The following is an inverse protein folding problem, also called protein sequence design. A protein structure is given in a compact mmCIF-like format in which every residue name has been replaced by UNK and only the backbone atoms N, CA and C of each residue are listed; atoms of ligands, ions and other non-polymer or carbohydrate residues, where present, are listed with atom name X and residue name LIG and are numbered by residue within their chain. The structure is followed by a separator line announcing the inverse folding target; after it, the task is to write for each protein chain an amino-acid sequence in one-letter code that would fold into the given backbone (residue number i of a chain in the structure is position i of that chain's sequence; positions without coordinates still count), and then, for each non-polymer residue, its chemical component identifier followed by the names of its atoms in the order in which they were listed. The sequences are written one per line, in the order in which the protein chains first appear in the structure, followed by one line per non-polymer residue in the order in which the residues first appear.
data_IF_942844450310
#
_entry.id   IF_942844450310
#
_cell.length_a   1.000
_cell.length_b   1.000
_cell.length_c   1.000
_cell.angle_alpha   90.00
_cell.angle_beta   90.00
_cell.angle_gamma   90.00
#
_symmetry.space_group_name_H-M   'P 1'
#
loop_
_entity.id
_entity.type
_entity.pdbx_description
1 polymer ?
#
# COMPACT_ATOMS: atom_id res chain seq x y z
N UNK A 1 -2.40 -23.85 3.97
CA UNK A 1 -3.01 -24.53 2.56
C UNK A 1 -2.43 -22.69 1.75
N UNK A 2 -1.78 -23.16 0.60
CA UNK A 2 -1.16 -22.05 -0.23
C UNK A 2 -2.43 -20.74 -0.26
N UNK A 3 -3.68 -22.31 -1.16
CA UNK A 3 -5.09 -21.07 -1.44
C UNK A 3 -5.68 -20.61 -0.39
N UNK A 4 -5.36 -20.20 0.77
CA UNK A 4 -6.27 -19.32 2.09
C UNK A 4 -4.97 -18.04 1.64
N UNK A 5 -3.94 -18.03 1.54
CA UNK A 5 -2.97 -16.76 0.87
C UNK A 5 -3.35 -16.30 -0.35
N UNK A 6 -3.78 -16.78 -1.13
CA UNK A 6 -4.28 -16.00 -2.24
C UNK A 6 -5.30 -15.39 -2.24
N UNK A 7 -6.38 -16.41 -1.55
CA UNK A 7 -8.01 -15.96 -1.57
C UNK A 7 -7.69 -14.42 -1.00
N UNK A 8 -7.44 -14.80 0.91
CA UNK A 8 -7.00 -13.21 1.80
C UNK A 8 -6.26 -12.13 0.91
N UNK A 9 -5.24 -12.60 0.44
CA UNK A 9 -4.37 -11.68 -0.51
C UNK A 9 -4.83 -11.04 -1.19
N UNK A 10 -6.03 -11.44 -2.19
CA UNK A 10 -6.80 -10.60 -3.22
C UNK A 10 -7.82 -9.73 -2.39
N UNK A 11 -8.53 -9.99 -1.30
CA UNK A 11 -9.47 -9.50 -0.50
C UNK A 11 -9.15 -8.27 0.07
N UNK A 12 -8.01 -8.57 0.65
CA UNK A 12 -7.13 -7.67 1.30
C UNK A 12 -6.77 -6.29 0.58
N UNK A 13 -6.31 -7.00 -0.86
CA UNK A 13 -5.34 -5.69 -1.98
C UNK A 13 -6.41 -4.98 -2.72
N UNK A 14 -7.45 -5.86 -2.88
CA UNK A 14 -8.85 -5.38 -3.23
C UNK A 14 -9.25 -4.58 -2.32
N UNK A 15 -9.70 -4.34 -1.23
CA UNK A 15 -10.08 -3.86 -0.08
C UNK A 15 -9.12 -2.58 -0.17
N UNK A 16 -7.80 -2.41 0.18
CA UNK A 16 -7.08 -1.37 0.46
C UNK A 16 -6.89 -0.38 -0.75
N UNK A 17 -7.01 -1.22 -2.01
CA UNK A 17 -7.42 0.00 -3.49
C UNK A 17 -8.52 0.55 -3.49
N UNK A 18 -9.77 -0.03 -3.11
CA UNK A 18 -10.71 0.82 -2.87
C UNK A 18 -10.84 1.71 -1.89
N UNK A 19 -10.11 1.68 -0.93
CA UNK A 19 -10.37 2.68 0.52
C UNK A 19 -11.22 1.77 1.23
N UNK A 20 -11.81 0.42 1.21
CA UNK A 20 -12.40 -0.18 2.06
C UNK A 20 -12.42 -0.54 3.54
N UNK A 21 -12.66 0.93 4.50
CA UNK A 21 -11.53 0.56 5.77
C UNK A 21 -12.66 -1.07 6.08
N UNK A 22 -13.64 -1.14 6.45
CA UNK A 22 -14.44 -2.01 6.94
C UNK A 22 -13.65 -3.30 6.48
N UNK A 23 -13.63 -3.36 5.03
CA UNK A 23 -13.53 -4.51 4.56
C UNK A 23 -11.69 -5.09 4.99
N UNK A 24 -11.16 -4.15 4.81
CA UNK A 24 -9.50 -4.35 4.90
C UNK A 24 -9.89 -5.18 6.93
N UNK A 25 -10.40 -4.42 7.54
CA UNK A 25 -10.55 -4.59 9.09
C UNK A 25 -11.05 -6.15 9.01
N UNK A 26 -11.98 -6.66 8.50
CA UNK A 26 -12.84 -7.91 8.36
C UNK A 26 -11.37 -9.08 8.11
N UNK A 27 -10.76 -8.25 6.65
CA UNK A 27 -9.65 -9.63 6.25
C UNK A 27 -8.66 -9.33 6.25
N UNK A 28 -8.00 -8.34 6.70
CA UNK A 28 -5.99 -8.01 6.92
C UNK A 28 -6.03 -9.07 7.97
N UNK A 29 -6.51 -9.29 9.29
CA UNK A 29 -6.22 -9.81 10.31
C UNK A 29 -5.45 -11.44 10.15
N UNK A 30 -6.38 -12.17 9.35
CA UNK A 30 -6.84 -13.13 8.55
C UNK A 30 -5.03 -13.75 7.62
N UNK A 31 -4.61 -12.55 7.24
CA UNK A 31 -4.06 -12.25 5.90
C UNK A 31 -2.27 -12.58 6.54
N UNK A 32 -2.64 -11.95 7.83
CA UNK A 32 -1.08 -11.40 8.46
C UNK A 32 -1.03 -12.31 9.58
N UNK A 33 -1.91 -13.12 10.10
CA UNK A 33 -1.93 -14.71 10.76
C UNK A 33 -0.94 -15.62 10.14
N UNK A 34 -1.94 -15.51 8.68
CA UNK A 34 -1.17 -16.88 7.91
C UNK A 34 0.42 -16.56 7.40
N UNK A 35 0.35 -15.21 6.88
CA UNK A 35 1.59 -14.75 6.35
C UNK A 35 2.37 -15.29 7.59
N UNK A 36 2.53 -14.69 8.38
CA UNK A 36 3.28 -14.84 9.95
C UNK A 36 3.60 -16.43 10.24
N UNK A 37 2.32 -17.06 10.16
CA UNK A 37 2.70 -18.53 10.44
C UNK A 37 3.33 -19.04 9.66
N UNK A 38 3.19 -18.85 8.39
CA UNK A 38 3.97 -19.09 7.25
C UNK A 38 5.42 -18.55 6.70
N UNK A 39 5.73 -17.44 7.70
CA UNK A 39 6.75 -16.82 7.00
C UNK A 39 6.86 -16.03 5.33
N UNK A 40 5.96 -15.77 5.44
CA UNK A 40 5.17 -15.45 3.78
C UNK A 40 5.50 -13.94 3.87
N UNK A 41 7.02 -13.29 3.38
CA UNK A 41 6.83 -11.81 3.62
C UNK A 41 5.87 -11.04 2.71
N UNK A 42 6.13 -11.51 1.18
CA UNK A 42 5.65 -10.87 0.24
C UNK A 42 4.32 -10.43 0.77
N UNK A 43 3.26 -11.41 1.26
CA UNK A 43 1.73 -11.47 2.03
C UNK A 43 2.04 -10.80 2.92
N UNK A 44 2.76 -10.97 4.18
CA UNK A 44 2.83 -9.83 4.93
C UNK A 44 2.70 -8.53 4.65
N UNK A 45 3.78 -8.13 3.59
CA UNK A 45 3.92 -6.45 3.02
C UNK A 45 2.49 -6.30 3.13
N UNK A 46 1.69 -7.27 1.86
CA UNK A 46 0.11 -6.41 1.44
C UNK A 46 -0.39 -6.40 2.88
N UNK A 47 -0.83 -7.40 3.65
CA UNK A 47 -1.37 -6.90 5.28
C UNK A 47 -0.78 -5.53 5.75
N UNK A 48 0.67 -5.22 5.96
CA UNK A 48 1.04 -4.22 6.39
C UNK A 48 0.73 -2.77 5.43
N UNK A 49 0.70 -2.92 4.34
CA UNK A 49 0.25 -1.78 3.27
C UNK A 49 -1.38 -1.60 3.34
N UNK A 50 -2.15 -2.78 3.62
CA UNK A 50 -3.81 -2.57 3.44
C UNK A 50 -3.58 -1.91 4.90
N UNK A 51 -3.58 -2.18 6.45
CA UNK A 51 -3.46 -2.03 7.72
C UNK A 51 -3.41 -0.28 7.38
N UNK A 52 -1.91 0.27 6.57
CA UNK A 52 -1.58 1.43 6.72
C UNK A 52 -2.43 2.12 6.13
N UNK A 53 -3.39 1.88 5.29
CA UNK A 53 -4.54 2.48 4.09
C UNK A 53 -6.12 2.96 5.16
N UNK A 54 -6.25 1.71 6.16
CA UNK A 54 -6.75 1.35 6.83
C UNK A 54 -6.90 2.57 8.21
N UNK A 55 -5.78 2.56 8.77
CA UNK A 55 -5.04 3.42 9.72
C UNK A 55 -5.55 4.94 9.40
N UNK A 56 -5.03 4.99 8.14
CA UNK A 56 -5.07 6.60 7.19
C UNK A 56 -6.42 6.82 7.45
N UNK A 57 -6.91 5.98 6.70
CA UNK A 57 -8.63 6.45 6.70
C UNK A 57 -9.52 6.69 8.18
N UNK A 58 -9.19 5.93 9.06
CA UNK A 58 -9.09 6.27 10.56
C UNK A 58 -8.56 7.42 11.08
N UNK A 59 -7.57 8.54 10.59
CA UNK A 59 -6.92 9.13 11.15
C UNK A 59 -6.13 8.93 12.26
N UNK A 60 -5.55 7.59 12.20
CA UNK A 60 -4.52 7.16 12.91
C UNK A 60 -3.39 6.99 12.56
N UNK A 61 -2.68 8.34 12.15
CA UNK A 61 -1.68 8.83 10.92
C UNK A 61 -0.20 8.18 11.57
N UNK A 62 -0.10 7.95 13.05
CA UNK A 62 1.24 7.34 13.26
C UNK A 62 1.49 6.03 13.26
N UNK A 63 0.49 5.47 13.05
CA UNK A 63 0.41 3.50 12.81
C UNK A 63 0.13 3.53 11.65
N UNK A 64 -0.96 4.54 10.83
CA UNK A 64 -0.36 4.14 9.39
C UNK A 64 1.32 4.07 8.68
N UNK A 65 2.02 5.59 9.06
CA UNK A 65 3.23 5.43 8.88
C UNK A 65 3.69 4.31 9.04
N UNK A 66 3.97 3.63 10.53
CA UNK A 66 4.40 2.82 10.80
C UNK A 66 4.59 1.30 9.96
N UNK A 67 3.09 1.12 9.63
CA UNK A 67 2.93 0.16 8.80
C UNK A 67 3.16 -0.17 7.81
N UNK A 68 2.94 1.15 6.85
CA UNK A 68 3.66 1.33 5.53
C UNK A 68 4.83 0.91 5.08
N UNK A 69 6.01 1.93 6.22
CA UNK A 69 7.10 1.75 6.33
C UNK A 69 7.61 0.08 6.32
N UNK A 70 7.00 -0.34 7.21
CA UNK A 70 7.16 -1.83 7.03
C UNK A 70 6.50 -2.69 5.65
N UNK A 71 5.71 -2.42 5.68
CA UNK A 71 5.49 -2.67 4.26
C UNK A 71 6.82 -2.41 2.93
N UNK A 72 6.67 -0.98 2.87
CA UNK A 72 8.18 -0.77 1.71
C UNK A 72 9.45 -1.03 2.34
N UNK A 73 9.76 -1.72 3.16
CA UNK A 73 11.03 -1.99 3.81
C UNK A 73 10.98 -3.75 3.34
N UNK A 74 9.92 -4.66 3.49
CA UNK A 74 10.09 -5.93 3.18
C UNK A 74 9.98 -6.15 0.96
N UNK A 75 9.17 -5.41 0.66
CA UNK A 75 9.34 -5.08 -0.79
C UNK A 75 10.54 -4.64 -1.39
N UNK A 76 11.10 -3.40 -1.29
CA UNK A 76 12.56 -3.53 -1.16
C UNK A 76 13.24 -4.34 -1.12
N UNK A 77 13.45 -5.04 -0.10
CA UNK A 77 14.17 -6.01 0.07
C UNK A 77 13.69 -7.16 -0.95
N UNK A 78 12.89 -7.48 -1.32
CA UNK A 78 12.64 -8.56 -2.04
C UNK A 78 12.31 -7.81 -3.83
N UNK A 79 13.04 -6.89 -4.01
CA UNK A 79 13.11 -6.20 -5.08
C UNK A 79 12.07 -5.92 -6.35
N UNK A 80 10.91 -6.22 -5.57
CA UNK A 80 9.23 -6.26 -6.07
C UNK A 80 9.07 -4.79 -6.80
N UNK A 81 9.76 -4.19 -8.02
CA UNK A 81 9.31 -2.52 -7.76
C UNK A 81 7.77 -2.26 -8.31
N UNK A 82 7.25 -3.13 -8.52
CA UNK A 82 5.52 -3.03 -8.63
C UNK A 82 5.23 -2.50 -7.51
N UNK A 83 5.13 -3.60 -6.72
CA UNK A 83 5.09 -3.34 -5.31
C UNK A 83 5.36 -2.15 -4.38
N UNK A 84 6.34 -2.15 -4.78
CA UNK A 84 7.24 -0.68 -4.34
C UNK A 84 6.65 0.39 -4.73
N UNK A 85 6.43 0.58 -5.81
CA UNK A 85 5.82 1.81 -6.21
C UNK A 85 4.43 1.84 -6.24
N UNK A 86 3.62 0.58 -5.55
CA UNK A 86 2.30 0.84 -5.19
C UNK A 86 2.40 1.45 -3.57
N UNK A 87 3.31 1.08 -2.80
CA UNK A 87 3.65 1.32 -1.31
C UNK A 87 3.87 2.69 -1.49
N UNK A 88 4.61 3.53 -2.10
CA UNK A 88 5.30 4.62 -2.38
C UNK A 88 4.08 5.54 -2.50
N UNK A 89 2.96 5.23 -3.30
CA UNK A 89 1.94 5.50 -4.06
C UNK A 89 1.18 6.10 -2.41
N UNK A 90 0.75 5.20 -1.83
CA UNK A 90 0.10 5.02 -0.36
C UNK A 90 1.03 6.32 0.56
N UNK A 91 2.25 5.97 0.65
CA UNK A 91 3.04 6.97 1.42
C UNK A 91 2.66 8.43 0.73
N UNK A 92 2.27 8.67 -0.42
CA UNK A 92 1.85 9.68 -0.75
C UNK A 92 0.24 9.85 -0.20
N UNK A 93 -0.09 9.44 -0.46
CA UNK A 93 -1.81 9.50 0.33
C UNK A 93 -1.97 9.63 1.71
N UNK A 94 -1.03 9.37 2.36
CA UNK A 94 -1.05 9.58 3.66
C UNK A 94 -0.42 10.71 4.03
N UNK A 95 0.53 10.73 3.40
CA UNK A 95 1.49 12.49 3.26
C UNK A 95 0.17 13.88 2.83
N UNK A 96 -0.45 13.43 2.03
CA UNK A 96 -1.50 14.52 1.81
C UNK A 96 -2.64 14.33 2.76
N UNK A 97 -3.09 13.27 3.55
CA UNK A 97 -4.20 13.43 4.79
C UNK A 97 -3.39 14.12 5.69
N UNK A 98 -2.48 14.27 5.96
CA UNK A 98 -1.90 15.12 6.81
C UNK A 98 -1.59 15.99 6.80
N UNK A 99 -1.73 16.73 5.46
CA UNK A 99 -1.38 18.02 4.56
C UNK A 99 -0.04 18.76 4.52
N UNK A 100 0.38 17.66 4.35
CA UNK A 100 1.99 17.50 3.74
C UNK A 100 2.37 17.59 2.48
N UNK A 101 2.09 18.58 1.77
CA UNK A 101 1.73 18.42 0.26
C UNK A 101 3.06 18.02 -0.32
N UNK A 102 4.38 18.26 0.09
CA UNK A 102 5.41 18.58 -0.53
C UNK A 102 5.84 17.07 -0.29
N UNK A 103 6.09 16.48 0.75
CA UNK A 103 5.97 15.19 0.61
C UNK A 103 5.30 14.31 0.23
N UNK A 104 3.84 14.71 -0.19
CA UNK A 104 3.20 13.70 -1.07
C UNK A 104 3.64 13.83 -2.74
N UNK A 105 3.97 15.36 -2.71
CA UNK A 105 4.44 15.51 -4.32
C UNK A 105 5.49 14.40 -4.30
N UNK A 106 7.05 14.46 -3.76
CA UNK A 106 7.73 13.61 -3.86
C UNK A 106 7.42 12.04 -4.00
N UNK A 107 6.45 11.51 -2.74
CA UNK A 107 6.35 10.17 -3.08
C UNK A 107 5.56 9.80 -3.91
N UNK A 108 4.51 10.35 -4.73
CA UNK A 108 3.65 10.41 -5.81
C UNK A 108 4.87 10.69 -7.29
N UNK A 109 5.50 11.05 -6.92
CA UNK A 109 6.47 11.36 -8.23
C UNK A 109 7.31 10.25 -8.65
N UNK A 110 8.04 9.96 -7.43
CA UNK A 110 8.58 8.80 -7.38
C UNK A 110 8.12 7.33 -7.67
N UNK A 111 6.78 7.45 -7.07
CA UNK A 111 5.88 5.99 -7.77
C UNK A 111 5.84 6.18 -9.03
N UNK A 112 5.86 7.14 -10.05
CA UNK A 112 5.14 7.68 -10.76
C UNK A 112 6.38 6.82 -11.81
N UNK A 113 8.01 7.27 -11.64
CA UNK A 113 8.97 7.02 -12.25
C UNK A 113 9.02 5.28 -12.38
N UNK A 114 8.80 4.66 -10.79
CA UNK A 114 8.93 3.37 -11.05
C UNK A 114 7.67 2.49 -12.22
N UNK A 115 6.05 3.16 -11.75
CA UNK A 115 5.42 2.62 -12.86
C UNK A 115 5.68 2.78 -14.34
N UNK A 116 6.17 4.20 -14.69
CA UNK A 116 6.95 4.75 -15.98
C UNK A 116 8.01 3.59 -16.48
N UNK A 117 8.47 3.44 -15.62
CA UNK A 117 9.74 2.22 -16.03
C UNK A 117 9.10 0.80 -17.02
N UNK A 118 8.09 0.54 -15.42
CA UNK A 118 7.30 -1.02 -15.64
C UNK A 118 6.51 -0.94 -16.85
N UNK A 119 5.88 0.69 -17.44
CA UNK A 119 4.91 0.77 -18.20
C UNK A 119 3.34 0.11 -17.99
N UNK A 120 3.59 0.27 -16.17
CA UNK A 120 2.38 0.25 -16.01
C UNK A 120 1.25 0.77 -16.03
N UNK A 121 0.47 1.03 -17.32
CA UNK A 121 -0.44 2.33 -17.33
C UNK A 121 -1.62 2.78 -16.31
N UNK A 122 -2.26 1.49 -16.37
CA UNK A 122 -3.56 2.13 -14.59
C UNK A 122 -3.28 3.06 -13.84
N UNK A 123 -1.80 2.30 -12.91
CA UNK A 123 -1.11 3.05 -12.07
C UNK A 123 -0.67 4.57 -12.49
N UNK A 124 0.41 4.54 -13.65
CA UNK A 124 0.61 5.82 -14.44
C UNK A 124 -0.87 6.94 -14.06
N UNK A 125 -2.08 6.35 -14.79
CA UNK A 125 -2.72 7.11 -14.80
C UNK A 125 -3.39 7.65 -13.28
N UNK A 126 -3.40 6.78 -12.29
CA UNK A 126 -4.24 7.02 -10.94
C UNK A 126 -3.00 7.99 -10.17
N UNK A 127 -1.88 7.66 -10.71
CA UNK A 127 -0.68 8.68 -10.06
C UNK A 127 -0.75 10.06 -10.98
N UNK A 128 -1.37 10.14 -12.01
CA UNK A 128 -1.18 11.16 -12.77
C UNK A 128 -2.36 12.30 -11.90
N UNK A 129 -3.60 11.43 -11.72
CA UNK A 129 -4.78 12.01 -11.09
C UNK A 129 -4.62 12.55 -9.75
N UNK A 130 -3.71 11.89 -9.16
CA UNK A 130 -3.18 12.00 -7.56
C UNK A 130 -2.27 13.78 -7.72
N UNK A 131 -1.48 13.75 -8.28
CA UNK A 131 -0.45 14.86 -8.64
C UNK A 131 -1.55 15.64 -8.98
N UNK A 132 -2.43 15.77 -9.81
CA UNK A 132 -3.18 17.15 -10.20
C UNK A 132 -3.70 17.13 -8.75
N UNK A 133 -4.09 16.37 -7.95
CA UNK A 133 -5.21 17.26 -6.93
C UNK A 133 -4.30 17.56 -5.99
N UNK A 134 -2.86 18.17 -6.25
CA UNK A 134 -2.25 18.70 -5.78
C UNK A 134 -0.97 20.21 -6.33
N UNK A 135 -2.07 20.58 -7.50
CA UNK A 135 -1.66 21.59 -8.16
C UNK A 135 -2.63 22.51 -7.99
#
# INVERSE_FOLDING_TARGET
MAHEHIVYMMLVDAAARAGDEAAIRQFAPNLEELATRDNHKPYLAVAHRAWAVAHRLAGEYAEAEKRIEMALEIFESLGTQWQTGRTLFEMGELALARSENEAAEDYFAKAQEVFAEMKAEPDIARTAVALDRLA
#
